data_IF_571082168807
#
_entry.id   IF_571082168807
#
_cell.length_a   1.000
_cell.length_b   1.000
_cell.length_c   1.000
_cell.angle_alpha   90.00
_cell.angle_beta   90.00
_cell.angle_gamma   90.00
#
_symmetry.space_group_name_H-M   'P 1'
#
loop_
_entity.id
_entity.type
_entity.pdbx_description
1 polymer ?
#
# COMPACT_ATOMS: atom_id res chain seq x y z
N UNK A 1 11.27 -6.45 28.14
CA UNK A 1 10.75 -4.95 28.18
C UNK A 1 10.05 -4.82 27.13
N UNK A 2 9.45 -4.09 26.77
CA UNK A 2 8.27 -4.13 25.41
C UNK A 2 8.62 -2.10 25.30
N UNK A 3 9.97 -2.27 24.53
CA UNK A 3 9.71 -0.94 23.97
C UNK A 3 8.60 -0.21 23.15
N UNK A 4 7.53 0.76 23.75
CA UNK A 4 6.59 1.34 22.83
C UNK A 4 7.64 1.73 21.77
N UNK A 5 7.04 1.41 20.52
CA UNK A 5 7.22 2.35 19.43
C UNK A 5 6.48 3.30 19.58
N UNK A 6 6.98 4.90 19.82
CA UNK A 6 6.23 6.48 19.75
C UNK A 6 6.50 6.68 18.21
N UNK A 7 5.94 7.31 17.65
CA UNK A 7 5.45 7.03 16.22
C UNK A 7 6.61 8.31 15.01
N UNK A 8 7.21 8.93 16.14
CA UNK A 8 8.60 9.24 15.81
C UNK A 8 9.74 8.70 15.35
N UNK A 9 9.46 7.30 14.81
CA UNK A 9 10.61 6.44 15.03
C UNK A 9 10.36 5.80 13.20
N UNK A 10 9.57 6.52 12.70
CA UNK A 10 9.26 6.21 11.56
C UNK A 10 9.82 6.34 10.14
N UNK A 11 10.65 5.82 9.66
CA UNK A 11 10.98 6.78 8.25
C UNK A 11 10.24 5.92 7.57
N UNK A 12 10.20 6.22 6.06
CA UNK A 12 9.42 6.14 4.92
C UNK A 12 10.43 6.40 3.78
N UNK A 13 11.04 5.26 3.21
CA UNK A 13 11.49 5.47 1.79
C UNK A 13 10.54 4.67 0.55
N UNK A 14 11.47 4.74 -0.48
CA UNK A 14 11.25 4.14 -1.54
C UNK A 14 11.44 2.48 -1.40
N UNK A 15 10.94 1.56 -1.80
CA UNK A 15 11.26 0.25 -1.66
C UNK A 15 12.94 -0.16 -2.70
N UNK A 16 13.44 -0.75 -1.86
CA UNK A 16 14.54 -1.79 -2.16
C UNK A 16 14.23 -2.87 -2.53
N UNK A 17 15.20 -3.40 -3.56
CA UNK A 17 14.88 -5.18 -3.83
C UNK A 17 15.69 -6.12 -2.77
N UNK A 18 16.75 -5.51 -1.90
CA UNK A 18 16.28 -6.24 -0.32
C UNK A 18 15.58 -6.38 0.72
N UNK A 19 14.40 -5.54 0.28
CA UNK A 19 13.09 -5.17 1.16
C UNK A 19 11.97 -6.72 0.65
N UNK A 20 12.19 -7.10 -0.31
CA UNK A 20 10.94 -8.50 -0.85
C UNK A 20 10.87 -8.79 -0.24
N UNK A 21 11.20 -9.71 0.68
CA UNK A 21 10.81 -11.10 1.78
C UNK A 21 9.94 -10.17 2.71
N UNK A 22 10.72 -8.74 3.61
CA UNK A 22 10.21 -8.34 4.58
C UNK A 22 8.66 -8.24 4.13
N UNK A 23 8.52 -7.17 2.89
CA UNK A 23 7.07 -6.54 2.34
C UNK A 23 6.35 -7.75 2.33
N UNK A 24 6.94 -9.30 1.65
CA UNK A 24 5.87 -10.16 1.61
C UNK A 24 5.27 -10.75 2.68
N UNK A 25 5.85 -10.75 3.90
CA UNK A 25 5.52 -11.14 5.11
C UNK A 25 4.86 -10.07 5.94
N UNK A 26 5.01 -8.93 5.77
CA UNK A 26 3.34 -7.39 5.98
C UNK A 26 2.78 -7.82 5.16
N UNK A 27 2.48 -7.86 3.84
CA UNK A 27 1.77 -8.47 2.93
C UNK A 27 0.82 -9.69 2.73
N UNK A 28 1.53 -10.83 3.33
CA UNK A 28 1.02 -12.34 3.63
C UNK A 28 -0.42 -11.46 5.24
N UNK A 29 0.32 -10.51 6.01
CA UNK A 29 -0.28 -10.74 7.20
C UNK A 29 -1.41 -10.27 7.41
N UNK A 30 -1.55 -8.50 6.59
CA UNK A 30 -2.39 -8.13 6.08
C UNK A 30 -3.37 -8.44 4.85
N UNK A 31 -3.07 -8.83 3.85
CA UNK A 31 -4.06 -9.65 3.05
C UNK A 31 -3.97 -11.41 2.54
N UNK A 32 -4.81 -12.03 3.53
CA UNK A 32 -4.57 -13.54 3.11
C UNK A 32 -4.65 -14.00 1.96
N UNK A 33 -5.49 -13.26 0.95
CA UNK A 33 -5.22 -13.79 -0.44
C UNK A 33 -4.04 -13.79 -1.05
N UNK A 34 -2.84 -13.40 -0.58
CA UNK A 34 -1.53 -13.33 -0.92
C UNK A 34 -1.13 -14.75 -0.76
N UNK A 35 -1.89 -15.76 0.36
CA UNK A 35 -1.08 -16.56 0.39
C UNK A 35 -1.82 -18.11 -0.23
N UNK A 36 -3.01 -17.79 -1.44
CA UNK A 36 -3.51 -18.47 -1.97
C UNK A 36 -2.89 -18.65 -3.23
N UNK A 37 -2.19 -19.82 -3.35
CA UNK A 37 -1.63 -20.51 -4.08
C UNK A 37 -2.78 -21.00 -5.47
N UNK A 38 -4.13 -20.90 -5.47
CA UNK A 38 -5.27 -21.04 -6.29
C UNK A 38 -5.39 -20.00 -7.30
N UNK A 39 -4.64 -18.36 -6.77
CA UNK A 39 -4.83 -17.60 -7.80
C UNK A 39 -3.34 -16.85 -8.02
N UNK A 40 -3.10 -17.50 -9.01
CA UNK A 40 -1.52 -16.92 -9.70
C UNK A 40 -1.29 -15.31 -10.10
N UNK A 41 -2.62 -15.08 -10.59
CA UNK A 41 -2.27 -13.51 -10.85
C UNK A 41 -2.33 -12.43 -9.54
N UNK A 42 -2.27 -13.08 -8.47
CA UNK A 42 -2.29 -12.25 -7.59
C UNK A 42 -0.68 -12.84 -6.46
N UNK A 43 -0.20 -12.90 -7.58
CA UNK A 43 1.23 -13.12 -6.70
C UNK A 43 1.94 -12.27 -6.06
N UNK A 44 2.38 -12.15 -5.44
CA UNK A 44 2.80 -10.28 -4.63
C UNK A 44 4.15 -10.43 -4.74
N UNK A 45 4.81 -11.35 -5.44
CA UNK A 45 6.11 -11.25 -5.75
C UNK A 45 5.75 -10.89 -7.69
N UNK A 46 4.95 -10.97 -8.44
CA UNK A 46 5.00 -10.58 -9.56
C UNK A 46 4.30 -9.29 -9.57
N UNK A 47 3.79 -8.62 -8.22
CA UNK A 47 3.46 -7.43 -8.16
C UNK A 47 4.08 -6.22 -7.99
N UNK A 48 5.12 -6.74 -7.39
CA UNK A 48 6.67 -5.89 -6.89
C UNK A 48 7.21 -6.01 -8.30
N UNK A 49 7.59 -6.87 -8.80
CA UNK A 49 8.26 -6.85 -9.62
C UNK A 49 7.51 -6.07 -11.35
N UNK A 50 6.45 -5.61 -12.03
CA UNK A 50 5.72 -4.83 -12.56
C UNK A 50 5.71 -3.75 -11.85
N UNK A 51 5.48 -3.49 -10.42
CA UNK A 51 5.75 -2.05 -9.51
C UNK A 51 7.37 -1.79 -10.32
N UNK A 52 8.20 -2.59 -9.76
CA UNK A 52 9.68 -2.19 -10.04
C UNK A 52 10.09 -1.70 -11.69
N UNK A 53 9.62 -2.12 -12.41
CA UNK A 53 9.21 -2.01 -13.81
C UNK A 53 8.42 -0.80 -14.68
N UNK A 54 8.03 -0.37 -13.79
CA UNK A 54 6.90 0.91 -14.21
C UNK A 54 7.06 1.74 -13.60
N UNK A 55 6.98 1.66 -12.24
CA UNK A 55 7.22 3.11 -11.10
C UNK A 55 8.17 3.11 -9.84
N UNK A 56 9.03 2.93 -10.11
CA UNK A 56 9.50 1.88 -8.81
C UNK A 56 10.05 3.13 -7.87
N UNK A 57 10.02 4.36 -8.26
CA UNK A 57 10.12 5.64 -7.28
C UNK A 57 8.54 5.94 -6.36
N UNK A 58 7.35 5.51 -6.58
CA UNK A 58 6.23 5.48 -6.06
C UNK A 58 6.04 4.31 -5.46
N UNK A 59 6.76 3.31 -4.99
CA UNK A 59 6.63 2.30 -3.85
C UNK A 59 7.13 2.44 -2.59
N UNK A 60 6.44 2.30 -1.84
CA UNK A 60 7.15 3.19 -0.48
C UNK A 60 6.84 2.22 0.72
N UNK A 61 8.40 1.93 1.83
CA UNK A 61 8.33 1.15 2.60
C UNK A 61 8.04 2.22 4.00
N UNK A 62 7.24 1.87 5.07
CA UNK A 62 7.69 2.52 6.61
C UNK A 62 8.06 1.73 7.10
N UNK A 63 9.64 2.08 8.01
CA UNK A 63 10.64 1.44 8.66
C UNK A 63 10.20 1.99 10.24
N UNK A 64 10.04 0.81 10.87
CA UNK A 64 9.70 1.14 12.43
C UNK A 64 10.64 0.48 13.08
N UNK A 65 11.46 0.71 14.00
CA UNK A 65 12.48 0.13 15.08
C UNK A 65 13.09 -0.92 14.28
N UNK A 66 14.14 -0.56 12.92
CA UNK A 66 14.65 -1.11 11.92
C UNK A 66 14.42 -1.85 11.33
N UNK A 67 12.37 -2.41 11.13
CA UNK A 67 11.94 -3.27 10.12
C UNK A 67 11.02 -2.34 9.50
N UNK A 68 10.45 -3.17 8.60
CA UNK A 68 9.26 -2.70 7.66
C UNK A 68 8.39 -3.07 8.43
N UNK A 69 7.44 -2.01 8.94
CA UNK A 69 6.24 -2.22 9.22
C UNK A 69 5.09 -1.77 8.64
N UNK A 70 5.47 -1.63 7.04
CA UNK A 70 4.08 -1.26 6.27
C UNK A 70 4.79 -0.95 5.03
N UNK A 71 3.84 -0.69 4.04
CA UNK A 71 3.95 -0.71 3.08
C UNK A 71 2.80 0.46 2.25
N UNK A 72 3.07 0.79 1.05
CA UNK A 72 2.20 1.37 0.05
C UNK A 72 2.67 1.75 -1.52
N UNK A 73 1.26 1.26 -2.11
CA UNK A 73 1.89 0.84 -4.03
C UNK A 73 1.35 2.61 -4.33
N UNK A 74 1.73 3.57 -4.45
CA UNK A 74 1.16 4.34 -5.75
C UNK A 74 1.54 4.72 -6.82
N UNK A 75 0.73 4.85 -7.73
CA UNK A 75 0.65 5.22 -9.72
C UNK A 75 0.42 6.22 -10.17
N UNK A 76 1.08 6.70 -10.94
CA UNK A 76 0.11 8.24 -11.93
C UNK A 76 -0.13 7.36 -13.33
N UNK A 77 -0.85 7.79 -13.83
CA UNK A 77 -0.96 7.60 -15.48
C UNK A 77 -1.01 8.83 -16.12
N UNK A 78 -0.30 9.84 -15.82
CA UNK A 78 -1.70 11.19 -16.36
C UNK A 78 -2.65 11.75 -16.52
N UNK A 79 -3.85 10.98 -16.44
CA UNK A 79 -5.34 11.05 -15.78
C UNK A 79 -5.96 10.78 -14.26
N UNK A 80 -5.37 9.87 -13.78
CA UNK A 80 -4.99 9.52 -11.73
C UNK A 80 -4.46 8.99 -11.33
N UNK A 81 -4.03 9.40 -10.19
CA UNK A 81 -3.33 8.57 -9.31
C UNK A 81 -4.06 7.53 -8.70
N UNK A 82 -3.57 6.27 -8.53
CA UNK A 82 -4.05 5.26 -7.59
C UNK A 82 -3.50 4.65 -6.15
N UNK A 83 -3.60 4.09 -5.59
CA UNK A 83 -3.14 3.56 -4.24
C UNK A 83 -3.53 1.57 -4.66
N UNK A 84 -2.28 1.22 -4.13
CA UNK A 84 -2.71 -0.46 -3.94
C UNK A 84 -1.98 -0.81 -2.70
N UNK A 85 -1.77 -1.89 -2.26
CA UNK A 85 -0.59 -2.67 -1.30
C UNK A 85 -1.06 -1.80 -0.10
N UNK A 86 -1.31 -0.57 0.58
CA UNK A 86 -1.01 -0.13 1.78
C UNK A 86 -1.47 -1.03 3.13
N UNK A 87 -0.45 -1.26 3.24
CA UNK A 87 -0.65 -2.78 4.14
C UNK A 87 0.18 -1.98 6.07
N UNK A 88 -0.23 -2.45 6.55
CA UNK A 88 0.56 -2.45 8.18
C UNK A 88 0.58 -3.40 9.03
N UNK A 89 1.69 -3.84 9.64
CA UNK A 89 1.96 -5.47 10.07
C UNK A 89 1.15 -5.27 11.48
N UNK A 90 0.13 -6.19 11.63
CA UNK A 90 -0.82 -6.63 13.29
C UNK A 90 -0.34 -5.58 14.09
N UNK A 91 0.93 -6.42 14.51
CA UNK A 91 1.44 -5.38 15.61
C UNK A 91 2.01 -4.12 15.59
N UNK A 92 2.09 -3.32 14.58
CA UNK A 92 2.32 -1.94 14.10
C UNK A 92 1.10 -1.02 14.14
N UNK A 93 -0.16 -1.77 14.00
CA UNK A 93 -1.38 -0.94 13.97
C UNK A 93 -1.74 -0.13 14.93
N UNK A 94 -2.51 1.29 14.20
CA UNK A 94 -2.86 2.49 15.46
C UNK A 94 -1.63 3.01 16.25
N UNK A 95 -0.13 2.86 15.40
CA UNK A 95 0.96 3.91 15.69
C UNK A 95 1.18 4.98 14.62
N UNK A 96 0.08 5.28 13.78
CA UNK A 96 0.11 6.29 12.86
C UNK A 96 0.67 5.93 11.71
N UNK A 97 1.52 4.51 11.23
CA UNK A 97 2.45 4.02 10.07
C UNK A 97 1.94 4.45 9.08
N UNK A 98 0.23 3.89 8.57
CA UNK A 98 -0.51 3.56 7.36
C UNK A 98 -0.82 5.15 7.60
N UNK A 99 -1.40 6.13 7.93
CA UNK A 99 -1.45 7.57 8.02
C UNK A 99 -0.52 8.43 7.22
N UNK A 100 1.42 7.87 7.53
CA UNK A 100 2.39 8.61 7.18
C UNK A 100 3.05 8.15 6.04
N UNK A 101 2.23 7.08 5.84
CA UNK A 101 2.66 5.89 4.59
C UNK A 101 1.76 7.14 3.14
N UNK A 102 0.63 7.16 3.28
CA UNK A 102 -0.18 8.01 3.10
C UNK A 102 0.13 9.04 2.67
N UNK A 103 0.35 10.13 3.55
CA UNK A 103 0.46 11.07 3.41
C UNK A 103 2.06 11.33 2.36
N UNK A 104 2.78 10.60 2.49
CA UNK A 104 4.14 10.65 1.58
C UNK A 104 3.82 10.16 0.51
N UNK A 105 3.13 9.29 0.12
CA UNK A 105 2.41 9.17 -1.05
C UNK A 105 1.61 9.97 -2.12
N UNK A 106 0.66 10.69 -0.99
CA UNK A 106 0.18 11.78 -1.73
C UNK A 106 0.77 12.92 -2.12
N UNK A 107 2.08 13.71 -1.07
CA UNK A 107 2.68 13.97 -1.38
C UNK A 107 3.45 14.25 -3.07
N UNK A 108 4.42 12.25 -2.96
CA UNK A 108 5.00 11.82 -4.25
C UNK A 108 4.17 12.19 -5.75
N UNK A 109 3.04 11.89 -5.64
CA UNK A 109 2.30 12.21 -6.04
C UNK A 109 1.77 13.58 -6.61
N UNK A 110 1.52 14.33 -5.82
CA UNK A 110 1.25 16.05 -5.55
C UNK A 110 2.05 16.55 -6.16
N UNK A 111 3.69 15.97 -6.28
CA UNK A 111 4.54 16.80 -6.81
C UNK A 111 4.72 16.65 -8.34
N UNK A 112 4.10 15.00 -8.47
CA UNK A 112 4.03 15.15 -10.71
C UNK A 112 3.10 15.34 -10.98
N UNK A 113 2.12 16.49 -10.51
CA UNK A 113 1.00 17.04 -10.83
C UNK A 113 -0.54 16.27 -10.75
N UNK A 114 -0.11 14.95 -10.29
CA UNK A 114 -1.43 14.25 -10.13
C UNK A 114 -2.55 14.59 -9.51
N UNK A 115 -4.01 15.19 -10.17
CA UNK A 115 -5.10 15.77 -9.88
C UNK A 115 -5.98 15.05 -8.54
N UNK A 116 -5.43 13.98 -8.81
CA UNK A 116 -6.52 13.13 -7.62
C UNK A 116 -6.14 11.67 -8.10
N UNK A 117 -6.07 10.86 -6.36
CA UNK A 117 -5.84 9.72 -6.33
C UNK A 117 -6.89 8.58 -6.08
N UNK A 118 -6.84 7.99 -6.08
CA UNK A 118 -8.09 6.87 -6.40
C UNK A 118 -7.80 5.33 -5.81
N UNK A 119 -8.79 4.60 -5.10
CA UNK A 119 -8.59 3.44 -4.40
C UNK A 119 -9.59 2.51 -4.44
N UNK A 120 -9.38 1.50 -3.73
CA UNK A 120 -10.89 0.53 -3.90
C UNK A 120 -10.69 -0.65 -2.79
N UNK A 121 -11.95 -0.60 -1.68
CA UNK A 121 -12.15 -1.19 -0.78
C UNK A 121 -13.00 -2.39 -1.02
N UNK A 122 -12.26 -3.94 -0.49
CA UNK A 122 -13.14 -4.63 -0.36
C UNK A 122 -14.56 -4.68 0.46
N UNK A 123 -15.62 -4.90 -0.30
CA UNK A 123 -16.79 -4.99 0.95
C UNK A 123 -16.45 -5.72 1.97
N UNK A 124 -17.49 -5.39 3.37
CA UNK A 124 -17.37 -5.06 4.69
C UNK A 124 -15.91 -5.23 5.23
N UNK A 125 -15.20 -4.18 4.67
CA UNK A 125 -13.65 -3.42 5.55
C UNK A 125 -14.58 -2.21 5.75
N UNK A 126 -15.24 -2.21 7.01
CA UNK A 126 -15.33 -0.67 7.44
C UNK A 126 -14.67 0.08 8.21
N UNK A 127 -13.63 -0.63 8.73
CA UNK A 127 -12.03 -0.31 9.36
C UNK A 127 -11.52 0.47 8.01
N UNK A 128 -11.12 -0.33 7.21
CA UNK A 128 -10.93 0.65 6.24
C UNK A 128 -11.07 1.76 5.32
N UNK A 129 -12.61 1.74 5.48
CA UNK A 129 -13.73 2.78 5.10
C UNK A 129 -13.07 4.15 6.01
N UNK A 130 -13.36 4.24 7.30
CA UNK A 130 -13.45 4.79 8.71
C UNK A 130 -11.92 5.52 8.26
N UNK A 131 -10.59 4.65 7.95
CA UNK A 131 -9.41 5.39 8.08
C UNK A 131 -9.66 5.74 6.59
N UNK A 132 -9.72 6.05 5.63
CA UNK A 132 -9.70 6.13 4.66
C UNK A 132 -10.60 7.81 4.61
N UNK A 133 -11.37 7.92 5.21
CA UNK A 133 -12.57 8.73 5.54
C UNK A 133 -11.82 9.93 6.48
N UNK A 134 -11.42 9.47 7.86
CA UNK A 134 -10.66 10.34 8.27
C UNK A 134 -9.78 10.96 7.40
N UNK A 135 -9.22 10.75 6.70
CA UNK A 135 -7.65 11.14 5.62
C UNK A 135 -8.65 12.06 4.81
N UNK A 136 -9.99 12.26 4.49
CA UNK A 136 -10.23 13.22 3.94
C UNK A 136 -11.00 12.56 2.09
N UNK A 137 -10.63 11.57 1.92
CA UNK A 137 -11.07 10.58 1.32
C UNK A 137 -12.40 10.21 1.32
N UNK A 138 -13.11 10.53 0.24
CA UNK A 138 -14.90 10.42 0.16
C UNK A 138 -15.03 8.53 -0.82
N UNK A 139 -16.23 8.40 -0.15
CA UNK A 139 -16.85 6.98 -1.42
C UNK A 139 -17.36 7.98 -2.11
N UNK A 140 -16.83 7.56 -3.47
CA UNK A 140 -17.80 7.72 -4.58
C UNK A 140 -18.95 6.30 -5.16
N UNK A 141 -19.78 6.68 -5.68
CA UNK A 141 -20.87 5.75 -6.11
C UNK A 141 -20.47 5.13 -7.33
N UNK A 142 -19.78 4.32 -7.86
CA UNK A 142 -19.34 3.70 -8.80
C UNK A 142 -19.26 2.45 -8.91
N UNK A 143 -19.13 1.73 -10.40
CA UNK A 143 -19.09 0.37 -10.93
C UNK A 143 -17.50 -0.34 -11.32
N UNK A 144 -17.07 -1.21 -10.34
CA UNK A 144 -16.08 -1.16 -10.74
C UNK A 144 -16.11 -2.69 -11.99
N UNK A 145 -15.54 -2.45 -13.15
CA UNK A 145 -15.16 -3.39 -14.09
C UNK A 145 -13.86 -3.79 -14.06
N UNK A 146 -13.97 -5.20 -14.38
CA UNK A 146 -12.55 -5.42 -14.79
C UNK A 146 -12.57 -6.66 -16.25
N UNK A 147 -11.21 -6.66 -16.71
CA UNK A 147 -10.94 -7.40 -17.80
C UNK A 147 -9.59 -8.30 -17.50
N UNK A 148 -9.72 -9.56 -17.86
CA UNK A 148 -7.87 -9.62 -17.36
C UNK A 148 -7.39 -9.64 -19.17
N UNK A 149 -6.27 -9.02 -19.20
CA UNK A 149 -5.89 -8.74 -20.51
C UNK A 149 -4.65 -9.93 -20.79
N UNK A 150 -3.94 -10.64 -19.75
CA UNK A 150 -3.67 -11.84 -19.98
C UNK A 150 -3.79 -13.12 -19.42
N UNK A 151 -3.88 -14.08 -19.77
CA UNK A 151 -4.02 -15.98 -19.04
C UNK A 151 -2.90 -15.36 -17.76
N UNK A 152 -3.64 -16.36 -17.10
CA UNK A 152 -2.79 -16.67 -15.57
C UNK A 152 -1.54 -17.44 -15.60
#
# INVERSE_FOLDING_TARGET
MSTAIVADDVAIRPFEHGDTDAVLAVWRDAFPAYSDASTPHRDPRRSIELKLATQPELFFVAIAGGRIAGTVMAGYDGHRGWLYSLAVERGARRLGIGRALLVHAEAALTARGCPKVNLQVLPGNDDACRFYEALGYRAEERISFGKRLAPD
#
